data_IF_497645194498
#
_entry.id   IF_497645194498
#
_cell.length_a   1.000
_cell.length_b   1.000
_cell.length_c   1.000
_cell.angle_alpha   90.00
_cell.angle_beta   90.00
_cell.angle_gamma   90.00
#
_symmetry.space_group_name_H-M   'P 1'
#
loop_
_entity.id
_entity.type
_entity.pdbx_description
1 polymer ?
#
# COMPACT_ATOMS: atom_id res chain seq x y z
N UNK A 1 38.88 9.47 6.52
CA UNK A 1 37.06 9.53 5.93
C UNK A 1 36.11 9.70 7.21
N UNK A 2 35.87 10.70 7.53
CA UNK A 2 35.14 10.92 8.84
C UNK A 2 33.75 11.46 7.66
N UNK A 3 32.74 10.25 7.59
CA UNK A 3 31.43 10.64 7.07
C UNK A 3 31.06 11.26 8.36
N UNK A 4 30.27 12.58 8.03
CA UNK A 4 29.59 13.17 8.35
C UNK A 4 27.75 12.27 8.88
N UNK A 5 27.84 11.58 10.28
CA UNK A 5 26.27 11.46 10.13
C UNK A 5 25.21 12.26 10.48
N UNK A 6 24.34 11.90 9.74
CA UNK A 6 23.26 13.20 9.95
C UNK A 6 22.12 12.02 10.31
N UNK A 7 21.58 12.49 11.97
CA UNK A 7 20.71 11.75 12.37
C UNK A 7 19.48 11.57 12.00
N UNK A 8 18.54 10.61 11.11
CA UNK A 8 17.70 10.68 10.56
C UNK A 8 16.45 11.46 10.77
N UNK A 9 16.17 11.44 12.31
CA UNK A 9 15.60 13.29 12.94
C UNK A 9 15.75 14.39 12.32
N UNK A 10 16.87 14.33 12.20
CA UNK A 10 17.41 15.80 11.22
C UNK A 10 17.42 15.50 9.44
N UNK A 11 17.28 14.49 9.19
CA UNK A 11 17.21 14.00 7.65
C UNK A 11 15.48 14.82 7.07
N UNK A 12 15.74 15.05 5.54
CA UNK A 12 14.47 15.15 5.23
C UNK A 12 13.46 13.67 4.58
N UNK A 13 14.30 12.80 5.04
CA UNK A 13 13.90 11.50 4.65
C UNK A 13 12.72 11.24 5.41
N UNK A 14 11.58 10.42 4.60
CA UNK A 14 10.74 9.99 4.87
C UNK A 14 10.93 8.43 4.94
N UNK A 15 10.78 7.36 6.12
CA UNK A 15 10.78 6.00 6.64
C UNK A 15 9.61 5.53 6.16
N UNK A 16 9.39 4.42 5.75
CA UNK A 16 8.29 3.56 5.84
C UNK A 16 8.43 1.95 6.18
N UNK A 17 7.23 1.80 6.98
CA UNK A 17 8.08 0.49 7.51
C UNK A 17 7.34 -1.20 6.72
N UNK A 18 8.27 -1.44 6.33
CA UNK A 18 7.81 -3.16 5.78
C UNK A 18 6.93 -3.50 6.66
N UNK A 19 5.98 -4.26 5.42
CA UNK A 19 4.64 -5.52 6.28
C UNK A 19 5.48 -6.70 6.56
N UNK A 20 6.74 -7.01 5.96
CA UNK A 20 7.01 -8.43 5.85
C UNK A 20 6.36 -9.57 5.01
N UNK A 21 5.66 -9.08 4.44
CA UNK A 21 4.89 -9.52 2.91
C UNK A 21 5.30 -9.54 1.49
N UNK A 22 5.02 -9.78 0.98
CA UNK A 22 5.55 -9.90 -1.07
C UNK A 22 3.80 -10.10 -1.59
N UNK A 23 3.93 -9.01 -2.79
CA UNK A 23 2.85 -9.07 -4.14
C UNK A 23 3.19 -10.29 -4.22
N UNK A 24 2.17 -10.66 -5.35
CA UNK A 24 2.27 -12.00 -6.48
C UNK A 24 3.18 -11.85 -7.56
N UNK A 25 3.73 -10.54 -7.64
CA UNK A 25 4.90 -10.59 -8.32
C UNK A 25 6.61 -10.63 -7.28
N UNK A 26 6.04 -10.97 -5.97
CA UNK A 26 7.35 -11.24 -4.96
C UNK A 26 8.05 -9.81 -4.70
N UNK A 27 7.41 -8.58 -4.77
CA UNK A 27 7.40 -7.27 -4.66
C UNK A 27 7.17 -7.47 -3.09
N UNK A 28 7.96 -6.73 -1.91
CA UNK A 28 7.42 -6.50 -0.75
C UNK A 28 7.06 -5.47 -0.74
N UNK A 29 5.58 -5.42 0.12
CA UNK A 29 4.63 -4.39 0.80
C UNK A 29 5.26 -3.31 1.40
N UNK A 30 4.87 -2.41 1.78
CA UNK A 30 5.40 -1.09 2.69
C UNK A 30 4.06 -0.41 3.06
N UNK A 31 4.23 0.17 3.76
CA UNK A 31 3.51 1.18 4.25
C UNK A 31 3.43 2.18 3.04
N UNK A 32 2.39 2.69 2.88
CA UNK A 32 2.14 4.20 1.69
C UNK A 32 2.66 3.01 0.42
N UNK A 33 2.39 1.76 0.17
CA UNK A 33 2.07 1.66 -0.93
C UNK A 33 0.46 1.90 -1.67
N UNK A 34 0.37 1.51 -2.72
CA UNK A 34 -0.73 1.27 -3.49
C UNK A 34 -1.05 0.01 -4.21
N UNK A 35 -1.63 -0.40 -3.34
CA UNK A 35 -2.51 -1.57 -4.43
C UNK A 35 -3.35 -1.74 -5.12
N UNK A 36 -3.42 -2.35 -6.42
CA UNK A 36 -4.27 -2.33 -7.41
C UNK A 36 -5.33 -3.69 -7.08
N UNK A 37 -6.22 -4.02 -7.20
CA UNK A 37 -6.79 -4.89 -6.36
C UNK A 37 -7.65 -5.71 -8.31
N UNK A 38 -7.50 -7.17 -8.26
CA UNK A 38 -7.71 -7.56 -9.31
C UNK A 38 -8.93 -8.75 -8.81
N UNK A 39 -9.94 -8.81 -9.81
CA UNK A 39 -10.53 -10.32 -9.73
C UNK A 39 -10.37 -10.97 -11.16
N UNK A 40 -9.86 -12.32 -10.96
CA UNK A 40 -9.67 -13.04 -12.48
C UNK A 40 -8.75 -11.95 -13.80
N UNK A 41 -8.36 -11.25 -13.02
CA UNK A 41 -7.42 -10.46 -14.10
C UNK A 41 -8.02 -9.15 -14.89
N UNK A 42 -9.15 -8.64 -14.02
CA UNK A 42 -10.11 -7.18 -14.48
C UNK A 42 -9.68 -6.64 -13.13
N UNK A 43 -9.06 -5.08 -13.10
CA UNK A 43 -9.24 -4.65 -12.02
C UNK A 43 -10.32 -4.07 -12.16
N UNK A 44 -10.61 -3.59 -10.57
CA UNK A 44 -11.71 -3.55 -9.73
C UNK A 44 -11.16 -2.06 -8.62
N UNK A 45 -10.23 -2.13 -9.01
CA UNK A 45 -9.57 -0.20 -8.51
C UNK A 45 -8.58 -0.24 -7.70
N UNK A 46 -8.13 0.56 -6.58
CA UNK A 46 -7.28 0.69 -6.06
C UNK A 46 -7.52 1.05 -4.45
N UNK A 47 -6.69 0.36 -3.76
CA UNK A 47 -6.46 0.78 -2.39
C UNK A 47 -5.03 1.13 -1.70
N UNK A 48 -4.83 2.34 -0.75
CA UNK A 48 -3.47 2.08 -0.02
C UNK A 48 -3.34 1.45 1.33
N UNK A 49 -1.87 1.18 1.48
CA UNK A 49 -1.73 0.62 2.55
C UNK A 49 -1.57 1.51 3.68
N UNK A 50 -1.72 1.53 4.99
CA UNK A 50 -1.28 2.80 6.11
C UNK A 50 -1.36 1.71 7.51
N UNK A 51 -0.11 2.64 7.99
CA UNK A 51 -0.55 1.81 9.60
C UNK A 51 -1.25 2.69 10.32
N UNK A 52 -2.07 1.84 11.14
CA UNK A 52 -3.03 2.24 12.57
C UNK A 52 -1.93 2.16 14.10
N UNK A 53 -1.69 3.43 14.34
CA UNK A 53 -0.76 3.31 15.43
C UNK A 53 -1.61 3.06 17.01
N UNK A 54 -3.10 3.39 17.10
CA UNK A 54 -3.80 2.79 17.88
C UNK A 54 -3.60 1.47 17.98
N UNK A 55 -4.09 0.63 17.31
CA UNK A 55 -4.29 -0.96 16.70
C UNK A 55 -2.89 -1.54 16.63
N UNK A 56 -2.15 -1.01 15.76
CA UNK A 56 -0.40 -1.30 15.75
C UNK A 56 -1.31 -2.59 14.70
N UNK A 57 -1.40 -2.34 13.53
CA UNK A 57 -1.72 -3.35 12.29
C UNK A 57 -1.90 -2.19 11.28
N UNK A 58 -1.42 -2.73 9.74
CA UNK A 58 -1.52 -2.20 8.63
C UNK A 58 -2.72 -2.71 8.85
N UNK A 59 -3.78 -0.85 7.89
CA UNK A 59 -4.71 -0.94 7.65
C UNK A 59 -4.68 -0.85 5.63
N UNK A 60 -5.86 -1.23 5.84
CA UNK A 60 -6.06 -0.90 4.31
C UNK A 60 -7.41 0.04 3.46
N UNK A 61 -7.00 0.96 2.93
CA UNK A 61 -8.06 2.11 2.68
C UNK A 61 -8.61 2.15 1.42
N UNK A 62 -9.81 2.08 1.02
CA UNK A 62 -10.07 2.26 -0.69
C UNK A 62 -9.67 3.38 -0.52
N UNK A 63 -9.48 3.72 -2.30
CA UNK A 63 -9.25 4.64 -3.13
C UNK A 63 -10.18 5.05 -3.92
N UNK A 64 -10.39 4.26 -4.72
CA UNK A 64 -11.43 4.05 -5.83
C UNK A 64 -11.50 2.52 -5.70
N UNK A 65 -12.58 1.83 -5.54
CA UNK A 65 -12.97 0.46 -5.74
C UNK A 65 -14.41 0.46 -6.36
N UNK A 66 -14.66 -0.56 -7.27
CA UNK A 66 -15.90 -0.88 -7.97
C UNK A 66 -17.12 -1.11 -7.09
N UNK A 67 -18.15 -0.78 -7.50
CA UNK A 67 -19.34 -0.92 -6.16
C UNK A 67 -20.09 -2.46 -6.77
N UNK A 68 -18.90 -3.27 -7.24
CA UNK A 68 -19.41 -4.91 -7.29
C UNK A 68 -19.64 -5.89 -6.33
N UNK A 69 -18.93 -5.24 -4.84
CA UNK A 69 -18.95 -5.50 -3.53
C UNK A 69 -18.94 -4.84 -2.62
N UNK A 70 -19.24 -5.39 -1.59
CA UNK A 70 -18.86 -4.36 -0.38
C UNK A 70 -17.05 -4.38 -0.27
N UNK A 71 -16.38 -3.08 0.42
CA UNK A 71 -14.88 -3.85 0.15
C UNK A 71 -14.31 -4.54 1.54
N UNK A 72 -15.26 -4.87 2.72
CA UNK A 72 -14.77 -5.79 3.33
C UNK A 72 -15.24 -7.23 2.37
N UNK A 73 -15.98 -7.32 2.20
CA UNK A 73 -16.19 -9.03 1.33
C UNK A 73 -15.35 -9.03 0.45
N UNK A 74 -14.51 -8.58 -0.59
CA UNK A 74 -13.14 -8.31 -1.60
C UNK A 74 -12.11 -8.20 -0.15
N UNK A 75 -12.15 -8.17 0.80
CA UNK A 75 -10.33 -8.52 1.73
C UNK A 75 -10.70 -10.20 2.16
N UNK A 76 -11.76 -10.51 2.54
CA UNK A 76 -12.14 -11.52 3.06
C UNK A 76 -12.22 -12.78 2.02
N UNK A 77 -12.48 -12.33 0.63
CA UNK A 77 -12.40 -13.60 -0.33
C UNK A 77 -10.73 -13.96 -1.00
N UNK A 78 -10.45 -14.91 -0.98
CA UNK A 78 -8.83 -15.34 -2.11
C UNK A 78 -8.83 -15.04 -3.38
N UNK A 79 -9.79 -15.42 -3.90
CA UNK A 79 -10.21 -15.10 -5.24
C UNK A 79 -9.62 -13.73 -5.59
N UNK A 80 -9.74 -12.64 -4.91
CA UNK A 80 -9.31 -11.11 -5.39
C UNK A 80 -7.54 -11.65 -5.35
N UNK A 81 -6.93 -10.57 -5.92
CA UNK A 81 -5.29 -10.60 -6.27
C UNK A 81 -5.04 -9.04 -6.07
N UNK A 82 -3.76 -9.09 -5.00
CA UNK A 82 -3.35 -7.53 -4.56
C UNK A 82 -2.59 -7.48 -5.52
N UNK A 83 -1.68 -6.47 -6.26
CA UNK A 83 -0.63 -5.87 -6.65
C UNK A 83 -0.12 -4.50 -6.36
N UNK A 84 1.03 -4.53 -5.95
CA UNK A 84 1.44 -3.11 -6.00
C UNK A 84 1.88 -2.26 -7.42
N UNK A 85 1.52 -1.37 -7.21
CA UNK A 85 1.01 -0.35 -8.60
C UNK A 85 2.44 1.08 -8.26
N UNK A 86 2.47 1.33 -7.45
CA UNK A 86 3.17 2.40 -6.91
C UNK A 86 2.56 2.81 -5.27
N UNK A 87 3.05 4.29 -4.69
CA UNK A 87 3.29 4.50 -3.32
C UNK A 87 2.79 5.72 -3.52
N UNK A 88 2.40 6.46 -2.87
CA UNK A 88 1.47 7.64 -1.92
C UNK A 88 2.46 8.73 -1.92
N UNK A 89 3.60 8.59 -2.26
CA UNK A 89 4.92 9.28 -1.87
C UNK A 89 5.50 10.28 -4.02
N UNK A 90 5.11 8.96 -4.91
CA UNK A 90 5.85 9.03 -5.92
C UNK A 90 4.60 8.83 -7.39
N UNK A 91 3.23 8.03 -6.90
CA UNK A 91 2.72 8.32 -7.61
C UNK A 91 0.90 8.62 -7.32
N UNK A 92 1.35 10.20 -6.92
CA UNK A 92 -0.11 11.27 -6.65
C UNK A 92 -1.03 10.93 -7.59
N UNK A 93 -0.66 10.70 -8.68
CA UNK A 93 -2.44 10.61 -9.58
C UNK A 93 -2.55 9.07 -9.24
N UNK A 94 -2.00 7.97 -8.62
CA UNK A 94 -3.04 7.22 -8.19
C UNK A 94 -4.06 7.47 -7.11
N UNK A 95 -3.42 8.78 -6.47
CA UNK A 95 -5.09 8.54 -5.03
C UNK A 95 -6.22 10.28 -5.61
N UNK A 96 -5.99 10.33 -6.82
CA UNK A 96 -7.39 11.11 -7.43
C UNK A 96 -8.42 10.45 -8.44
N UNK A 97 -9.32 9.93 -7.88
CA UNK A 97 -10.54 9.19 -8.04
C UNK A 97 -11.96 9.78 -9.08
#
# INVERSE_FOLDING_TARGET
>A
DSKLLIPIEKSELILMQSTGLKDKNGKEIFEGDVLEIQDEGEVLGNAKLTWDNEQAVFMIEAISVDDIAPFHEILSDESYSYRVVGNIYENKELLDA
#
